data_IF_868018392690
#
_entry.id   IF_868018392690
#
_cell.length_a   1.000
_cell.length_b   1.000
_cell.length_c   1.000
_cell.angle_alpha   90.00
_cell.angle_beta   90.00
_cell.angle_gamma   90.00
#
_symmetry.space_group_name_H-M   'P 1'
#
loop_
_entity.id
_entity.type
_entity.pdbx_description
1 polymer ?
#
# COMPACT_ATOMS: atom_id res chain seq x y z
N UNK A 1 -14.43 -5.31 -8.26
CA UNK A 1 -13.22 -5.48 -8.08
C UNK A 1 -12.22 -3.95 -7.71
N UNK A 2 -11.07 -4.35 -6.56
CA UNK A 2 -10.22 -3.25 -6.30
C UNK A 2 -9.88 -2.50 -7.23
N UNK A 3 -9.27 -1.31 -7.75
CA UNK A 3 -8.54 -1.37 -8.85
C UNK A 3 -8.02 0.52 -7.99
N UNK A 4 -6.77 0.59 -8.79
CA UNK A 4 -6.09 2.11 -8.43
C UNK A 4 -6.82 2.78 -8.99
N UNK A 5 -7.17 3.14 -9.61
CA UNK A 5 -8.44 4.69 -10.24
C UNK A 5 -9.59 4.66 -9.54
N UNK A 6 -10.24 3.44 -8.95
CA UNK A 6 -10.97 3.73 -7.72
C UNK A 6 -10.28 4.40 -6.34
N UNK A 7 -9.20 3.32 -6.01
CA UNK A 7 -8.58 4.27 -4.86
C UNK A 7 -8.01 5.66 -4.72
N UNK A 8 -7.68 5.77 -6.11
CA UNK A 8 -7.47 7.52 -6.47
C UNK A 8 -8.35 8.18 -5.74
N UNK A 9 -9.60 7.47 -6.83
CA UNK A 9 -10.85 9.01 -6.50
C UNK A 9 -11.37 8.75 -5.04
N UNK A 10 -11.61 7.64 -4.47
CA UNK A 10 -12.54 6.97 -3.31
C UNK A 10 -12.06 7.66 -2.18
N UNK A 11 -13.18 8.26 -1.48
CA UNK A 11 -13.19 9.26 -0.16
C UNK A 11 -13.23 7.79 1.04
N UNK A 12 -12.05 7.35 1.59
CA UNK A 12 -11.92 6.53 2.24
C UNK A 12 -12.98 6.23 3.08
N UNK A 13 -13.80 7.44 3.41
CA UNK A 13 -14.92 7.11 4.19
C UNK A 13 -15.82 6.51 3.92
N UNK A 14 -16.30 6.88 2.55
CA UNK A 14 -17.50 6.49 2.11
C UNK A 14 -17.39 5.20 1.01
N UNK A 15 -16.17 4.62 0.67
CA UNK A 15 -16.09 3.14 0.12
C UNK A 15 -15.67 1.87 1.40
N UNK A 16 -15.31 2.22 2.56
CA UNK A 16 -15.31 1.01 3.27
C UNK A 16 -16.00 1.20 5.13
N UNK A 17 -17.01 2.07 4.48
CA UNK A 17 -18.02 2.14 5.85
C UNK A 17 -17.41 2.90 6.87
N UNK A 18 -17.80 3.08 8.33
CA UNK A 18 -17.58 3.81 9.49
C UNK A 18 -15.90 3.29 10.08
N UNK A 19 -14.97 3.75 9.89
CA UNK A 19 -13.64 4.06 9.79
C UNK A 19 -13.86 5.47 11.11
N UNK A 20 -12.70 4.52 12.56
CA UNK A 20 -12.24 5.40 13.48
C UNK A 20 -11.44 6.81 12.57
N UNK A 21 -11.74 7.95 12.94
CA UNK A 21 -10.73 9.08 12.62
C UNK A 21 -9.15 8.54 13.11
N UNK A 22 -9.05 8.09 14.53
CA UNK A 22 -7.40 8.30 14.90
C UNK A 22 -6.98 6.99 13.78
N UNK A 23 -7.44 6.05 13.43
CA UNK A 23 -7.11 5.20 12.21
C UNK A 23 -6.49 5.86 10.54
N UNK A 24 -7.26 7.15 10.08
CA UNK A 24 -7.12 7.70 9.28
C UNK A 24 -5.81 8.64 8.96
N UNK A 25 -5.36 8.42 8.40
CA UNK A 25 -3.57 9.35 8.09
C UNK A 25 -3.90 10.29 6.88
N UNK A 26 -4.04 11.36 7.44
CA UNK A 26 -4.07 12.61 6.06
C UNK A 26 -3.28 12.23 5.15
N UNK A 27 -4.06 13.36 3.80
CA UNK A 27 -2.52 13.24 2.81
C UNK A 27 -1.29 13.26 2.94
N UNK A 28 -1.12 14.06 3.78
CA UNK A 28 0.08 14.70 4.41
C UNK A 28 0.84 13.88 5.33
N UNK A 29 0.33 13.22 6.45
CA UNK A 29 0.60 12.30 7.31
C UNK A 29 1.18 11.07 6.28
N UNK A 30 0.16 10.61 5.27
CA UNK A 30 0.59 9.13 4.49
C UNK A 30 1.77 9.30 3.86
N UNK A 31 1.96 10.79 3.06
CA UNK A 31 3.10 11.28 2.21
C UNK A 31 4.17 11.49 3.04
N UNK A 32 4.57 11.71 3.99
CA UNK A 32 5.07 11.51 5.14
C UNK A 32 6.05 10.31 5.83
N UNK A 33 4.59 9.43 5.60
CA UNK A 33 4.99 7.98 6.43
C UNK A 33 5.73 7.02 5.09
N UNK A 34 5.14 7.19 3.63
CA UNK A 34 5.89 7.17 2.58
C UNK A 34 7.16 7.13 2.14
N UNK A 35 7.50 8.67 2.89
CA UNK A 35 8.81 8.62 2.36
C UNK A 35 9.31 8.36 3.57
N UNK A 36 9.03 8.57 4.89
CA UNK A 36 10.60 8.03 6.14
C UNK A 36 10.60 6.59 5.78
N UNK A 37 9.17 5.81 5.58
CA UNK A 37 10.03 4.07 4.89
C UNK A 37 10.70 4.45 3.93
N UNK A 38 10.62 4.76 2.79
CA UNK A 38 11.59 4.95 1.35
C UNK A 38 12.98 5.36 1.97
N UNK A 39 12.69 6.37 2.86
CA UNK A 39 14.36 6.98 3.41
C UNK A 39 15.08 5.89 4.30
N UNK A 40 14.67 4.89 4.60
CA UNK A 40 15.43 3.80 5.22
C UNK A 40 15.71 2.63 4.42
N UNK A 41 15.58 2.33 3.16
CA UNK A 41 15.93 1.54 2.40
C UNK A 41 17.39 1.84 2.32
N UNK A 42 18.50 0.55 2.25
CA UNK A 42 19.86 0.67 1.87
C UNK A 42 20.06 0.92 0.44
N UNK A 43 20.74 2.11 0.66
CA UNK A 43 21.43 1.89 -1.11
C UNK A 43 20.51 2.48 -1.73
N UNK A 44 19.14 3.43 -1.76
CA UNK A 44 18.38 3.63 -2.61
C UNK A 44 17.93 2.57 -3.23
N UNK A 45 17.98 0.82 -2.90
CA UNK A 45 17.52 0.04 -3.95
C UNK A 45 16.26 -0.40 -3.57
N UNK A 46 15.51 -0.88 -4.90
CA UNK A 46 14.08 -1.41 -4.99
C UNK A 46 13.66 -2.03 -3.23
N UNK A 47 12.51 -1.42 -3.81
CA UNK A 47 11.37 -2.31 -2.40
C UNK A 47 10.83 -3.42 -2.82
N UNK A 48 10.80 -4.68 -1.71
CA UNK A 48 9.81 -5.75 -2.41
C UNK A 48 8.79 -5.54 -1.23
N UNK A 49 7.78 -5.96 -1.60
CA UNK A 49 6.31 -5.82 -1.17
C UNK A 49 5.85 -7.82 -1.08
N UNK A 50 5.94 -8.40 0.11
CA UNK A 50 5.48 -9.53 -0.06
C UNK A 50 3.98 -9.57 0.80
N UNK A 51 2.91 -10.19 -0.11
CA UNK A 51 1.49 -10.75 0.27
C UNK A 51 1.54 -11.89 0.76
N UNK A 52 1.45 -11.52 2.28
CA UNK A 52 1.48 -13.04 3.09
C UNK A 52 -0.18 -13.03 3.45
N UNK A 53 -0.58 -14.06 3.78
CA UNK A 53 -1.47 -14.08 4.23
C UNK A 53 -2.87 -13.80 3.19
N UNK A 54 -3.03 -13.63 2.02
CA UNK A 54 -4.37 -13.66 0.66
C UNK A 54 -4.10 -14.44 -0.71
N UNK A 55 -5.64 -15.64 -0.23
CA UNK A 55 -5.39 -16.31 -1.79
C UNK A 55 -6.19 -15.55 -2.52
N UNK A 56 -5.97 -13.90 -2.66
CA UNK A 56 -6.40 -13.14 -3.91
C UNK A 56 -5.36 -11.89 -3.77
N UNK A 57 -3.77 -11.95 -3.43
CA UNK A 57 -3.20 -10.67 -3.65
C UNK A 57 -3.62 -9.35 -4.88
N UNK A 58 -3.82 -8.50 -4.41
CA UNK A 58 -4.12 -7.59 -5.55
C UNK A 58 -3.55 -6.48 -4.99
N UNK A 59 -2.25 -6.11 -5.66
CA UNK A 59 -1.25 -4.93 -4.88
C UNK A 59 -2.01 -3.81 -5.45
N UNK A 60 -2.33 -3.33 -6.71
CA UNK A 60 -2.77 -2.16 -7.26
C UNK A 60 -2.38 -1.37 -7.45
N UNK A 61 -0.95 -1.64 -7.41
CA UNK A 61 -0.18 -0.69 -8.05
C UNK A 61 0.94 -1.15 -9.45
N UNK A 62 1.39 -1.02 -9.98
CA UNK A 62 2.73 -1.11 -10.75
C UNK A 62 3.74 -2.02 -10.39
N UNK A 63 4.12 -2.99 -10.54
CA UNK A 63 5.82 -3.72 -10.06
C UNK A 63 6.49 -3.64 -11.30
N UNK A 64 7.79 -3.73 -11.10
CA UNK A 64 8.71 -3.53 -11.97
C UNK A 64 8.87 -5.14 -12.14
N UNK A 65 8.94 -5.78 -11.53
CA UNK A 65 9.03 -7.30 -11.01
C UNK A 65 8.41 -7.93 -10.01
N UNK A 66 7.71 -9.39 -9.94
CA UNK A 66 7.44 -9.84 -9.81
C UNK A 66 7.54 -11.22 -9.46
N UNK A 67 8.14 -11.67 -8.23
CA UNK A 67 8.39 -13.38 -8.20
C UNK A 67 7.98 -13.84 -6.95
N UNK A 68 7.61 -15.60 -6.95
CA UNK A 68 7.43 -16.22 -6.17
C UNK A 68 8.51 -15.72 -5.31
N UNK A 69 8.04 -15.80 -3.82
CA UNK A 69 8.52 -15.96 -2.47
C UNK A 69 8.24 -17.42 -1.73
N UNK A 70 9.60 -17.63 -1.04
CA UNK A 70 9.24 -18.74 0.19
C UNK A 70 9.36 -18.76 1.26
N UNK A 71 8.50 -19.21 2.19
CA UNK A 71 8.29 -18.74 4.07
C UNK A 71 9.35 -19.80 3.95
N UNK A 72 10.21 -19.42 5.07
CA UNK A 72 10.68 -20.96 6.21
C UNK A 72 10.41 -20.58 6.97
#
# INVERSE_FOLDING_TARGET
MLTRDFLQKADCKTAFGAIEESLLLTPEQRAASLECTLSRRPDHSPVWVFGYGSLMWNPVFESEEVRPAMLQ
#
